data_IF_117011670539
#
_entry.id   IF_117011670539
#
_cell.length_a   1.000
_cell.length_b   1.000
_cell.length_c   1.000
_cell.angle_alpha   90.00
_cell.angle_beta   90.00
_cell.angle_gamma   90.00
#
_symmetry.space_group_name_H-M   'P 1'
#
loop_
_entity.id
_entity.type
_entity.pdbx_description
1 polymer ?
2 non-polymer ?
3 water ?
#
# COMPACT_ATOMS: atom_id res chain seq x y z
N UNK A 3 -20.02 -19.85 -8.11
CA UNK A 3 -19.49 -18.74 -8.93
C UNK A 3 -18.04 -19.02 -9.35
N UNK A 4 -17.74 -18.74 -10.62
CA UNK A 4 -16.41 -18.95 -11.16
C UNK A 4 -15.88 -17.58 -11.58
N UNK A 5 -14.98 -17.00 -10.77
CA UNK A 5 -14.42 -15.68 -11.07
C UNK A 5 -13.46 -15.69 -12.26
N UNK A 6 -13.42 -14.58 -12.99
CA UNK A 6 -12.50 -14.46 -14.12
C UNK A 6 -11.26 -13.70 -13.66
N UNK A 7 -10.10 -14.27 -13.95
CA UNK A 7 -8.83 -13.65 -13.60
C UNK A 7 -8.04 -13.38 -14.88
N UNK A 9 -4.57 -12.03 -16.67
CA UNK A 9 -3.16 -11.77 -16.43
C UNK A 9 -2.68 -10.88 -17.56
N UNK A 10 -2.22 -9.68 -17.22
CA UNK A 10 -1.69 -8.75 -18.23
C UNK A 10 -0.18 -8.84 -18.03
N UNK A 11 0.47 -9.57 -18.92
CA UNK A 11 1.90 -9.80 -18.81
C UNK A 11 2.39 -10.30 -20.17
N UNK A 12 3.54 -9.83 -20.60
CA UNK A 12 4.09 -10.27 -21.88
C UNK A 12 4.54 -11.73 -21.77
N UNK A 13 4.85 -12.16 -20.56
CA UNK A 13 5.32 -13.53 -20.32
C UNK A 13 4.23 -14.59 -20.32
N UNK A 14 4.32 -15.53 -21.26
CA UNK A 14 3.34 -16.61 -21.33
C UNK A 14 3.58 -17.55 -20.17
N UNK A 15 4.83 -17.65 -19.73
CA UNK A 15 5.17 -18.53 -18.61
C UNK A 15 4.39 -18.07 -17.38
N UNK A 16 4.35 -16.76 -17.16
CA UNK A 16 3.63 -16.22 -16.01
C UNK A 16 2.14 -16.53 -16.15
N UNK A 17 1.60 -16.35 -17.34
CA UNK A 17 0.19 -16.63 -17.57
C UNK A 17 -0.12 -18.09 -17.24
N UNK A 18 0.71 -19.00 -17.73
CA UNK A 18 0.51 -20.42 -17.51
C UNK A 18 0.59 -20.78 -16.03
N UNK A 19 1.51 -20.15 -15.32
CA UNK A 19 1.68 -20.40 -13.90
C UNK A 19 0.41 -20.02 -13.17
N UNK A 20 -0.12 -18.84 -13.46
CA UNK A 20 -1.36 -18.40 -12.84
C UNK A 20 -2.50 -19.35 -13.18
N UNK A 21 -2.56 -19.76 -14.45
CA UNK A 21 -3.62 -20.68 -14.89
C UNK A 21 -3.55 -22.00 -14.11
N UNK A 22 -2.36 -22.57 -14.02
CA UNK A 22 -2.17 -23.83 -13.30
C UNK A 22 -2.54 -23.70 -11.83
N UNK A 23 -2.24 -22.56 -11.23
CA UNK A 23 -2.55 -22.36 -9.83
C UNK A 23 -4.02 -22.13 -9.53
N UNK A 24 -4.77 -21.62 -10.49
CA UNK A 24 -6.17 -21.31 -10.26
C UNK A 24 -7.24 -22.14 -10.97
N UNK A 25 -6.95 -22.59 -12.19
CA UNK A 25 -7.93 -23.35 -12.97
C UNK A 25 -8.71 -24.41 -12.20
N UNK A 26 -8.01 -25.39 -11.64
CA UNK A 26 -8.68 -26.47 -10.91
C UNK A 26 -9.44 -26.03 -9.67
N UNK A 27 -9.23 -24.80 -9.23
CA UNK A 27 -9.94 -24.35 -8.04
C UNK A 27 -11.15 -23.48 -8.34
N UNK A 28 -11.65 -23.56 -9.57
CA UNK A 28 -12.82 -22.79 -9.95
C UNK A 28 -12.60 -21.36 -10.39
N UNK A 29 -11.55 -21.11 -11.16
CA UNK A 29 -11.26 -19.78 -11.65
C UNK A 29 -11.11 -19.83 -13.16
N UNK A 30 -11.62 -18.82 -13.85
CA UNK A 30 -11.51 -18.73 -15.30
C UNK A 30 -10.36 -17.75 -15.57
N UNK A 31 -9.23 -18.27 -16.04
CA UNK A 31 -8.06 -17.43 -16.28
C UNK A 31 -7.81 -17.07 -17.74
N UNK A 32 -7.68 -15.78 -18.03
CA UNK A 32 -7.43 -15.34 -19.41
C UNK A 32 -6.15 -14.52 -19.51
N UNK A 33 -5.56 -14.51 -20.70
CA UNK A 33 -4.30 -13.82 -20.93
C UNK A 33 -4.33 -12.62 -21.88
N UNK A 34 -3.73 -11.52 -21.45
CA UNK A 34 -3.62 -10.31 -22.26
C UNK A 34 -2.13 -9.99 -22.22
N UNK A 35 -1.46 -10.03 -23.37
CA UNK A 35 -0.02 -9.76 -23.39
C UNK A 35 0.34 -8.29 -23.19
N UNK A 36 -0.62 -7.39 -23.37
CA UNK A 36 -0.36 -5.97 -23.21
C UNK A 36 -1.61 -5.17 -22.84
N UNK A 37 -1.44 -3.87 -22.62
CA UNK A 37 -2.54 -2.97 -22.27
C UNK A 37 -3.69 -2.95 -23.26
N UNK A 38 -3.35 -2.87 -24.54
CA UNK A 38 -4.37 -2.84 -25.59
C UNK A 38 -5.27 -4.06 -25.50
N UNK A 39 -4.68 -5.24 -25.42
CA UNK A 39 -5.44 -6.47 -25.32
C UNK A 39 -6.25 -6.51 -24.02
N UNK A 40 -5.68 -6.00 -22.94
CA UNK A 40 -6.38 -5.98 -21.66
C UNK A 40 -7.69 -5.19 -21.74
N UNK A 41 -7.65 -4.01 -22.35
CA UNK A 41 -8.85 -3.22 -22.46
C UNK A 41 -9.84 -3.77 -23.47
N UNK A 42 -9.36 -4.49 -24.49
CA UNK A 42 -10.31 -5.07 -25.45
C UNK A 42 -11.16 -6.08 -24.67
N UNK A 43 -10.53 -6.79 -23.73
CA UNK A 43 -11.25 -7.76 -22.90
C UNK A 43 -12.18 -7.07 -21.91
N UNK A 44 -11.67 -6.03 -21.23
CA UNK A 44 -12.46 -5.29 -20.25
C UNK A 44 -13.72 -4.64 -20.85
N UNK A 45 -13.65 -4.30 -22.13
CA UNK A 45 -14.79 -3.69 -22.79
C UNK A 45 -15.80 -4.74 -23.23
N UNK A 46 -15.44 -6.02 -23.12
CA UNK A 46 -16.33 -7.09 -23.54
C UNK A 46 -16.84 -8.02 -22.44
N UNK A 47 -16.03 -8.27 -21.41
CA UNK A 47 -16.48 -9.13 -20.32
C UNK A 47 -16.04 -8.60 -18.96
N UNK A 48 -16.87 -8.84 -17.94
CA UNK A 48 -16.56 -8.40 -16.59
C UNK A 48 -15.40 -9.23 -16.07
N UNK A 49 -14.42 -8.58 -15.46
CA UNK A 49 -13.25 -9.26 -14.93
C UNK A 49 -13.24 -9.03 -13.42
N UNK A 50 -13.13 -10.11 -12.65
CA UNK A 50 -13.13 -10.01 -11.20
C UNK A 50 -11.80 -9.53 -10.64
N UNK A 51 -10.72 -10.02 -11.25
CA UNK A 51 -9.37 -9.67 -10.81
C UNK A 51 -8.39 -9.63 -11.98
N UNK A 52 -7.56 -8.60 -11.99
CA UNK A 52 -6.55 -8.47 -13.02
C UNK A 52 -5.17 -8.39 -12.35
N UNK A 53 -4.23 -9.16 -12.88
CA UNK A 53 -2.86 -9.14 -12.41
C UNK A 53 -2.13 -8.29 -13.42
N UNK A 54 -1.42 -7.28 -12.94
CA UNK A 54 -0.65 -6.40 -13.81
C UNK A 54 0.82 -6.47 -13.46
N UNK A 55 1.66 -6.74 -14.46
CA UNK A 55 3.10 -6.80 -14.28
C UNK A 55 3.53 -5.33 -14.25
N UNK A 56 4.19 -4.91 -13.17
CA UNK A 56 4.60 -3.51 -13.01
C UNK A 56 5.96 -3.15 -13.62
N UNK A 57 6.37 -3.92 -14.62
CA UNK A 57 7.66 -3.69 -15.27
C UNK A 57 7.88 -2.29 -15.86
N UNK A 58 6.90 -1.77 -16.60
CA UNK A 58 7.06 -0.45 -17.23
C UNK A 58 6.99 0.76 -16.30
N UNK A 59 7.12 0.51 -14.99
CA UNK A 59 7.11 1.58 -14.01
C UNK A 59 5.84 2.38 -13.91
N UNK A 60 5.96 3.69 -14.08
CA UNK A 60 4.82 4.59 -13.99
C UNK A 60 3.73 4.23 -14.99
N UNK A 61 4.08 3.61 -16.11
CA UNK A 61 3.05 3.23 -17.09
C UNK A 61 2.17 2.14 -16.46
N UNK A 62 2.80 1.25 -15.70
CA UNK A 62 2.05 0.18 -15.04
C UNK A 62 1.12 0.75 -13.98
N UNK A 63 1.60 1.76 -13.25
CA UNK A 63 0.79 2.40 -12.23
C UNK A 63 -0.36 3.14 -12.89
N UNK A 64 -0.07 3.75 -14.03
CA UNK A 64 -1.04 4.49 -14.81
C UNK A 64 -2.14 3.52 -15.23
N UNK A 65 -1.75 2.31 -15.61
CA UNK A 65 -2.68 1.27 -16.04
C UNK A 65 -3.59 0.82 -14.87
N UNK A 66 -2.99 0.60 -13.71
CA UNK A 66 -3.75 0.20 -12.53
C UNK A 66 -4.82 1.24 -12.22
N UNK A 67 -4.44 2.52 -12.27
CA UNK A 67 -5.40 3.59 -12.00
C UNK A 67 -6.51 3.66 -13.05
N UNK A 68 -6.15 3.46 -14.32
CA UNK A 68 -7.15 3.50 -15.38
C UNK A 68 -8.14 2.37 -15.23
N UNK A 69 -7.66 1.18 -14.90
CA UNK A 69 -8.55 0.04 -14.70
C UNK A 69 -9.51 0.32 -13.55
N UNK A 70 -8.96 0.83 -12.45
CA UNK A 70 -9.75 1.15 -11.26
C UNK A 70 -10.79 2.23 -11.48
N UNK A 71 -10.45 3.25 -12.27
CA UNK A 71 -11.42 4.32 -12.51
C UNK A 71 -12.51 3.88 -13.49
N UNK A 72 -12.11 3.19 -14.56
CA UNK A 72 -13.05 2.75 -15.58
C UNK A 72 -13.85 1.49 -15.20
N UNK A 73 -13.27 0.64 -14.37
CA UNK A 73 -13.92 -0.60 -13.95
C UNK A 73 -13.73 -0.77 -12.46
N UNK A 74 -14.37 0.10 -11.66
CA UNK A 74 -14.31 0.11 -10.19
C UNK A 74 -14.63 -1.20 -9.47
N UNK A 75 -15.38 -2.09 -10.12
CA UNK A 75 -15.71 -3.35 -9.49
C UNK A 75 -14.63 -4.40 -9.77
N UNK A 76 -13.62 -4.00 -10.54
CA UNK A 76 -12.54 -4.90 -10.87
C UNK A 76 -11.38 -4.72 -9.90
N UNK A 77 -10.95 -5.80 -9.28
CA UNK A 77 -9.84 -5.74 -8.35
C UNK A 77 -8.54 -5.91 -9.13
N UNK A 78 -7.49 -5.23 -8.68
CA UNK A 78 -6.19 -5.31 -9.33
C UNK A 78 -5.10 -5.68 -8.32
N UNK A 79 -4.20 -6.57 -8.75
CA UNK A 79 -3.08 -7.02 -7.93
C UNK A 79 -1.86 -6.94 -8.82
N UNK A 80 -0.70 -6.72 -8.22
CA UNK A 80 0.53 -6.61 -8.99
C UNK A 80 1.37 -7.89 -8.94
N UNK A 81 2.05 -8.15 -10.06
CA UNK A 81 2.97 -9.26 -10.20
C UNK A 81 4.27 -8.57 -10.63
N UNK A 82 5.35 -8.85 -9.91
CA UNK A 82 6.61 -8.21 -10.24
C UNK A 82 7.80 -9.11 -9.98
N UNK A 83 8.88 -8.87 -10.73
CA UNK A 83 10.10 -9.65 -10.59
C UNK A 83 10.92 -9.07 -9.45
N UNK A 84 10.56 -7.87 -9.02
CA UNK A 84 11.28 -7.21 -7.93
C UNK A 84 10.33 -6.73 -6.85
N UNK A 85 10.80 -6.83 -5.60
CA UNK A 85 10.03 -6.36 -4.46
C UNK A 85 10.76 -5.11 -3.98
N UNK A 86 10.01 -4.04 -3.77
CA UNK A 86 10.60 -2.79 -3.31
C UNK A 86 9.55 -2.07 -2.50
N UNK A 87 9.93 -1.53 -1.35
CA UNK A 87 8.99 -0.84 -0.49
C UNK A 87 8.20 0.23 -1.21
N UNK A 88 8.88 1.10 -1.94
CA UNK A 88 8.21 2.17 -2.67
C UNK A 88 7.32 1.65 -3.78
N UNK A 89 7.77 0.63 -4.50
CA UNK A 89 6.96 0.05 -5.57
C UNK A 89 5.66 -0.48 -4.97
N UNK A 90 5.77 -1.08 -3.79
CA UNK A 90 4.60 -1.62 -3.12
C UNK A 90 3.65 -0.49 -2.75
N UNK A 91 4.18 0.52 -2.05
CA UNK A 91 3.40 1.67 -1.64
C UNK A 91 2.65 2.32 -2.80
N UNK A 92 3.39 2.65 -3.85
CA UNK A 92 2.81 3.29 -5.02
C UNK A 92 1.78 2.42 -5.74
N UNK A 93 1.99 1.10 -5.75
CA UNK A 93 1.04 0.20 -6.39
C UNK A 93 -0.28 0.23 -5.64
N UNK A 94 -0.21 0.12 -4.31
CA UNK A 94 -1.42 0.14 -3.50
C UNK A 94 -2.09 1.49 -3.60
N UNK A 95 -1.30 2.56 -3.60
CA UNK A 95 -1.87 3.90 -3.71
C UNK A 95 -2.64 4.02 -5.02
N UNK A 96 -2.13 3.36 -6.06
CA UNK A 96 -2.76 3.40 -7.38
C UNK A 96 -4.04 2.58 -7.41
N UNK A 97 -4.20 1.69 -6.45
CA UNK A 97 -5.41 0.89 -6.40
C UNK A 97 -5.22 -0.61 -6.31
N UNK A 98 -3.98 -1.09 -6.30
CA UNK A 98 -3.73 -2.53 -6.19
C UNK A 98 -4.06 -3.00 -4.78
N UNK A 99 -4.57 -4.23 -4.66
CA UNK A 99 -4.92 -4.78 -3.35
C UNK A 99 -3.95 -5.85 -2.89
N UNK A 100 -2.97 -6.17 -3.71
CA UNK A 100 -1.95 -7.16 -3.36
C UNK A 100 -0.77 -6.97 -4.30
N UNK A 101 0.38 -7.47 -3.87
CA UNK A 101 1.62 -7.37 -4.61
C UNK A 101 2.30 -8.72 -4.43
N UNK A 102 2.44 -9.45 -5.52
CA UNK A 102 3.04 -10.78 -5.46
C UNK A 102 4.32 -10.91 -6.28
N UNK A 103 5.35 -11.48 -5.67
CA UNK A 103 6.62 -11.66 -6.34
C UNK A 103 6.58 -12.85 -7.29
N UNK A 104 7.14 -12.69 -8.47
CA UNK A 104 7.20 -13.79 -9.43
C UNK A 104 8.66 -14.04 -9.77
N UNK A 105 9.05 -15.31 -9.93
CA UNK A 105 8.24 -16.52 -9.83
C UNK A 105 7.59 -16.72 -8.46
N UNK A 106 6.40 -17.29 -8.46
CA UNK A 106 5.64 -17.54 -7.23
C UNK A 106 5.27 -19.00 -7.07
N UNK A 107 4.96 -19.40 -5.83
CA UNK A 107 4.54 -20.75 -5.54
C UNK A 107 3.08 -20.85 -5.98
N UNK A 108 2.68 -21.99 -6.50
CA UNK A 108 1.30 -22.17 -6.95
C UNK A 108 0.30 -22.12 -5.81
N UNK A 109 0.63 -22.76 -4.70
CA UNK A 109 -0.27 -22.76 -3.55
C UNK A 109 -0.39 -21.37 -2.94
N UNK A 110 0.71 -20.63 -2.91
CA UNK A 110 0.68 -19.28 -2.35
C UNK A 110 -0.23 -18.39 -3.19
N UNK A 111 -0.10 -18.44 -4.51
CA UNK A 111 -0.95 -17.61 -5.37
C UNK A 111 -2.42 -17.91 -5.16
N UNK A 112 -2.77 -19.19 -5.15
CA UNK A 112 -4.16 -19.58 -4.95
C UNK A 112 -4.74 -19.01 -3.66
N UNK A 113 -4.01 -19.13 -2.55
CA UNK A 113 -4.52 -18.63 -1.28
C UNK A 113 -4.69 -17.11 -1.30
N UNK A 114 -3.73 -16.40 -1.91
CA UNK A 114 -3.83 -14.94 -1.98
C UNK A 114 -5.04 -14.55 -2.85
N UNK A 115 -5.21 -15.24 -3.97
CA UNK A 115 -6.33 -14.96 -4.86
C UNK A 115 -7.66 -15.18 -4.12
N UNK A 116 -7.79 -16.30 -3.42
CA UNK A 116 -9.03 -16.57 -2.68
C UNK A 116 -9.31 -15.43 -1.70
N UNK A 117 -8.26 -14.95 -1.05
CA UNK A 117 -8.35 -13.87 -0.06
C UNK A 117 -8.81 -12.58 -0.73
N UNK A 118 -8.34 -12.35 -1.95
CA UNK A 118 -8.71 -11.14 -2.70
C UNK A 118 -10.16 -11.21 -3.15
N UNK A 119 -10.58 -12.39 -3.60
CA UNK A 119 -11.94 -12.58 -4.07
C UNK A 119 -12.96 -12.44 -2.95
N UNK A 120 -12.66 -12.99 -1.78
CA UNK A 120 -13.59 -12.92 -0.66
C UNK A 120 -13.92 -11.45 -0.36
N UNK A 121 -12.90 -10.70 0.04
CA UNK A 121 -13.09 -9.28 0.34
C UNK A 121 -11.75 -8.56 0.28
N UNK B 4 4.36 27.27 11.14
CA UNK B 4 5.27 26.08 11.08
C UNK B 4 4.45 24.79 11.16
N UNK B 5 4.68 23.86 10.23
CA UNK B 5 3.94 22.60 10.26
C UNK B 5 4.27 21.77 11.50
N UNK B 6 3.28 21.05 12.00
CA UNK B 6 3.45 20.23 13.17
C UNK B 6 3.40 18.74 12.85
N UNK B 7 4.35 17.99 13.41
CA UNK B 7 4.42 16.55 13.20
C UNK B 7 4.30 15.87 14.55
N UNK B 9 4.47 12.33 16.79
CA UNK B 9 5.00 10.99 16.88
C UNK B 9 4.18 10.24 17.92
N UNK B 10 3.50 9.18 17.49
CA UNK B 10 2.71 8.38 18.41
C UNK B 10 3.50 7.10 18.61
N UNK B 11 4.16 7.01 19.76
CA UNK B 11 5.00 5.87 20.08
C UNK B 11 5.21 5.83 21.59
N UNK B 12 5.37 4.64 22.13
CA UNK B 12 5.57 4.47 23.57
C UNK B 12 6.96 4.94 23.99
N UNK B 13 7.89 4.96 23.04
CA UNK B 13 9.26 5.36 23.30
C UNK B 13 9.58 6.83 23.13
N UNK B 14 10.15 7.44 24.16
CA UNK B 14 10.54 8.83 24.10
C UNK B 14 11.66 8.98 23.08
N UNK B 15 12.49 7.94 22.96
CA UNK B 15 13.61 7.98 22.04
C UNK B 15 13.16 8.10 20.59
N UNK B 16 12.06 7.46 20.24
CA UNK B 16 11.58 7.56 18.87
C UNK B 16 11.26 9.05 18.62
N UNK B 17 10.60 9.68 19.59
CA UNK B 17 10.27 11.09 19.48
C UNK B 17 11.56 11.92 19.34
N UNK B 18 12.56 11.63 20.15
CA UNK B 18 13.82 12.38 20.10
C UNK B 18 14.50 12.30 18.73
N UNK B 19 14.51 11.11 18.14
CA UNK B 19 15.12 10.91 16.83
C UNK B 19 14.36 11.68 15.75
N UNK B 20 13.03 11.64 15.82
CA UNK B 20 12.25 12.35 14.83
C UNK B 20 12.47 13.85 14.98
N UNK B 21 12.47 14.32 16.22
CA UNK B 21 12.71 15.73 16.50
C UNK B 21 14.09 16.12 15.98
N UNK B 22 15.08 15.25 16.19
CA UNK B 22 16.45 15.52 15.75
C UNK B 22 16.51 15.68 14.23
N UNK B 23 15.66 14.95 13.52
CA UNK B 23 15.65 15.02 12.06
C UNK B 23 14.90 16.21 11.48
N UNK B 24 13.86 16.66 12.16
CA UNK B 24 13.01 17.73 11.65
C UNK B 24 13.10 19.11 12.28
N UNK B 25 13.48 19.16 13.55
CA UNK B 25 13.57 20.39 14.32
C UNK B 25 14.18 21.62 13.66
N UNK B 26 15.43 21.51 13.21
CA UNK B 26 16.10 22.64 12.58
C UNK B 26 15.71 22.82 11.12
N UNK B 27 14.66 22.15 10.70
CA UNK B 27 14.24 22.22 9.30
C UNK B 27 12.83 22.77 9.09
N UNK B 28 12.35 23.54 10.05
CA UNK B 28 11.04 24.16 9.93
C UNK B 28 9.85 23.28 10.28
N UNK B 29 10.01 22.43 11.30
CA UNK B 29 8.94 21.54 11.74
C UNK B 29 8.85 21.53 13.26
N UNK B 30 7.63 21.49 13.79
CA UNK B 30 7.42 21.43 15.24
C UNK B 30 7.02 19.98 15.51
N UNK B 31 7.78 19.29 16.33
CA UNK B 31 7.49 17.89 16.63
C UNK B 31 6.93 17.71 18.04
N UNK B 32 5.84 16.94 18.14
CA UNK B 32 5.23 16.66 19.44
C UNK B 32 5.14 15.15 19.65
N UNK B 33 5.02 14.74 20.90
CA UNK B 33 4.97 13.33 21.25
C UNK B 33 3.70 12.88 21.96
N UNK B 34 3.14 11.75 21.50
CA UNK B 34 1.96 11.18 22.13
C UNK B 34 2.35 9.73 22.39
N UNK B 35 2.32 9.30 23.65
CA UNK B 35 2.71 7.93 23.96
C UNK B 35 1.61 6.90 23.67
N UNK B 36 0.39 7.37 23.47
CA UNK B 36 -0.72 6.46 23.16
C UNK B 36 -1.80 7.12 22.30
N UNK B 37 -2.79 6.31 21.92
CA UNK B 37 -3.89 6.78 21.09
C UNK B 37 -4.75 7.83 21.80
N UNK B 38 -4.99 7.62 23.09
CA UNK B 38 -5.79 8.54 23.89
C UNK B 38 -5.22 9.95 23.80
N UNK B 39 -3.91 10.04 24.09
CA UNK B 39 -3.19 11.29 24.07
C UNK B 39 -3.13 11.88 22.65
N UNK B 40 -2.99 11.01 21.66
CA UNK B 40 -2.91 11.46 20.28
C UNK B 40 -4.18 12.23 19.87
N UNK B 41 -5.33 11.71 20.25
CA UNK B 41 -6.59 12.36 19.91
C UNK B 41 -6.83 13.64 20.70
N UNK B 42 -6.29 13.70 21.91
CA UNK B 42 -6.45 14.90 22.71
C UNK B 42 -5.80 16.06 21.96
N UNK B 43 -4.63 15.81 21.37
CA UNK B 43 -3.91 16.85 20.63
C UNK B 43 -4.54 17.15 19.27
N UNK B 44 -4.89 16.10 18.54
CA UNK B 44 -5.51 16.28 17.23
C UNK B 44 -6.75 17.18 17.29
N UNK B 45 -7.49 17.09 18.39
CA UNK B 45 -8.71 17.89 18.56
C UNK B 45 -8.46 19.34 18.93
N UNK B 46 -7.31 19.63 19.54
CA UNK B 46 -7.01 20.98 19.96
C UNK B 46 -6.12 21.79 19.03
N UNK B 47 -5.32 21.10 18.21
CA UNK B 47 -4.43 21.83 17.33
C UNK B 47 -4.27 21.21 15.94
N UNK B 48 -3.73 22.01 15.04
CA UNK B 48 -3.51 21.57 13.67
C UNK B 48 -2.27 20.68 13.64
N UNK B 49 -2.45 19.45 13.19
CA UNK B 49 -1.35 18.50 13.09
C UNK B 49 -1.29 18.07 11.62
N UNK B 50 -0.19 18.39 10.97
CA UNK B 50 0.00 18.11 9.55
C UNK B 50 0.34 16.66 9.24
N UNK B 51 1.14 16.05 10.10
CA UNK B 51 1.53 14.66 9.88
C UNK B 51 1.66 13.90 11.19
N UNK B 52 1.21 12.65 11.17
CA UNK B 52 1.29 11.80 12.35
C UNK B 52 2.06 10.54 11.97
N UNK B 53 3.05 10.18 12.78
CA UNK B 53 3.81 8.97 12.58
C UNK B 53 3.24 7.95 13.56
N UNK B 54 2.81 6.82 13.05
CA UNK B 54 2.26 5.77 13.89
C UNK B 54 3.16 4.54 13.80
N UNK B 55 3.37 3.93 14.96
CA UNK B 55 4.21 2.75 15.08
C UNK B 55 3.33 1.55 14.75
N UNK B 56 3.76 0.75 13.78
CA UNK B 56 2.99 -0.41 13.37
C UNK B 56 3.73 -1.70 13.65
N UNK B 57 2.99 -2.72 14.07
CA UNK B 57 3.55 -4.02 14.35
C UNK B 57 2.50 -4.99 14.89
N UNK B 58 1.58 -4.48 15.70
CA UNK B 58 0.53 -5.31 16.29
C UNK B 58 -0.83 -5.23 15.62
N UNK B 59 -1.40 -6.41 15.38
CA UNK B 59 -2.71 -6.55 14.77
C UNK B 59 -3.30 -5.43 13.94
N UNK B 60 -4.63 -5.38 13.94
CA UNK B 60 -5.37 -4.38 13.17
C UNK B 60 -5.64 -3.12 13.98
N UNK B 61 -5.32 -3.15 15.27
CA UNK B 61 -5.56 -1.96 16.10
C UNK B 61 -4.65 -0.84 15.62
N UNK B 62 -3.44 -1.20 15.20
CA UNK B 62 -2.51 -0.20 14.70
C UNK B 62 -3.10 0.33 13.40
N UNK B 63 -3.77 -0.55 12.67
CA UNK B 63 -4.41 -0.18 11.41
C UNK B 63 -5.67 0.63 11.69
N UNK B 64 -6.35 0.30 12.79
CA UNK B 64 -7.57 1.01 13.16
C UNK B 64 -7.26 2.44 13.56
N UNK B 65 -6.10 2.64 14.17
CA UNK B 65 -5.68 3.98 14.58
C UNK B 65 -5.48 4.83 13.32
N UNK B 66 -4.86 4.23 12.30
CA UNK B 66 -4.62 4.93 11.06
C UNK B 66 -5.96 5.35 10.44
N UNK B 67 -6.89 4.40 10.39
CA UNK B 67 -8.22 4.67 9.83
C UNK B 67 -8.94 5.77 10.62
N UNK B 68 -8.97 5.63 11.94
CA UNK B 68 -9.64 6.60 12.79
C UNK B 68 -9.09 8.00 12.58
N UNK B 69 -7.77 8.13 12.54
CA UNK B 69 -7.16 9.43 12.32
C UNK B 69 -7.58 10.00 10.97
N UNK B 70 -7.51 9.17 9.94
CA UNK B 70 -7.86 9.62 8.59
C UNK B 70 -9.32 10.08 8.45
N UNK B 71 -10.22 9.36 9.10
CA UNK B 71 -11.64 9.69 9.02
C UNK B 71 -11.98 10.94 9.83
N UNK B 72 -11.54 10.98 11.09
CA UNK B 72 -11.83 12.13 11.95
C UNK B 72 -11.06 13.39 11.59
N UNK B 73 -9.87 13.23 11.04
CA UNK B 73 -9.04 14.38 10.66
C UNK B 73 -8.47 14.15 9.26
N UNK B 74 -9.28 14.40 8.22
CA UNK B 74 -8.83 14.21 6.83
C UNK B 74 -7.69 15.10 6.39
N UNK B 75 -7.51 16.24 7.05
CA UNK B 75 -6.43 17.15 6.70
C UNK B 75 -5.11 16.76 7.35
N UNK B 76 -5.12 15.66 8.08
CA UNK B 76 -3.92 15.18 8.75
C UNK B 76 -3.43 13.93 8.07
N UNK B 77 -2.22 13.98 7.54
CA UNK B 77 -1.65 12.82 6.87
C UNK B 77 -1.06 11.87 7.89
N UNK B 78 -0.99 10.59 7.54
CA UNK B 78 -0.46 9.59 8.43
C UNK B 78 0.61 8.78 7.73
N UNK B 79 1.73 8.55 8.41
CA UNK B 79 2.81 7.75 7.86
C UNK B 79 3.20 6.73 8.92
N UNK B 80 3.67 5.57 8.47
CA UNK B 80 4.07 4.54 9.41
C UNK B 80 5.57 4.62 9.66
N UNK B 81 5.95 4.38 10.91
CA UNK B 81 7.34 4.38 11.28
C UNK B 81 7.49 3.10 12.10
N UNK B 82 8.21 2.10 11.58
CA UNK B 82 8.38 0.86 12.33
C UNK B 82 9.66 0.10 12.04
N UNK B 83 10.06 -0.73 13.00
CA UNK B 83 11.26 -1.54 12.91
C UNK B 83 10.92 -2.83 12.18
N UNK B 84 9.65 -3.21 12.22
CA UNK B 84 9.20 -4.43 11.57
C UNK B 84 8.72 -4.10 10.16
N UNK B 85 9.07 -4.96 9.22
CA UNK B 85 8.65 -4.74 7.85
C UNK B 85 8.46 -5.99 7.01
N UNK B 86 7.24 -6.19 6.56
CA UNK B 86 6.92 -7.32 5.69
C UNK B 86 5.92 -6.75 4.69
N UNK B 87 5.77 -7.44 3.57
CA UNK B 87 4.87 -7.01 2.51
C UNK B 87 3.46 -6.64 2.97
N UNK B 88 2.85 -7.50 3.78
CA UNK B 88 1.50 -7.26 4.25
C UNK B 88 1.33 -6.06 5.18
N UNK B 89 2.36 -5.76 5.96
CA UNK B 89 2.29 -4.62 6.85
C UNK B 89 2.22 -3.35 6.01
N UNK B 90 3.06 -3.30 4.97
CA UNK B 90 3.11 -2.15 4.08
C UNK B 90 1.78 -2.02 3.35
N UNK B 91 1.35 -3.11 2.72
CA UNK B 91 0.09 -3.11 1.97
C UNK B 91 -1.10 -2.66 2.82
N UNK B 92 -1.29 -3.32 3.96
CA UNK B 92 -2.41 -2.98 4.83
C UNK B 92 -2.36 -1.57 5.42
N UNK B 93 -1.18 -1.07 5.76
CA UNK B 93 -1.11 0.28 6.30
C UNK B 93 -1.47 1.33 5.24
N UNK B 94 -1.01 1.12 4.00
CA UNK B 94 -1.35 2.07 2.94
C UNK B 94 -2.85 1.95 2.65
N UNK B 95 -3.38 0.72 2.68
CA UNK B 95 -4.80 0.53 2.44
C UNK B 95 -5.57 1.29 3.52
N UNK B 96 -5.04 1.28 4.73
CA UNK B 96 -5.68 1.96 5.85
C UNK B 96 -5.64 3.49 5.69
N UNK B 97 -4.74 3.97 4.84
CA UNK B 97 -4.65 5.40 4.62
C UNK B 97 -3.28 6.03 4.82
N UNK B 98 -2.28 5.23 5.14
CA UNK B 98 -0.93 5.75 5.34
C UNK B 98 -0.34 6.22 4.01
N UNK B 99 0.39 7.33 4.03
CA UNK B 99 1.00 7.86 2.82
C UNK B 99 2.45 7.43 2.62
N UNK B 100 3.08 6.93 3.68
CA UNK B 100 4.46 6.47 3.60
C UNK B 100 4.67 5.40 4.67
N UNK B 101 5.79 4.69 4.56
CA UNK B 101 6.14 3.62 5.48
C UNK B 101 7.65 3.73 5.60
N UNK B 102 8.13 4.12 6.77
CA UNK B 102 9.56 4.32 6.99
C UNK B 102 10.11 3.41 8.06
N UNK B 103 11.22 2.76 7.75
CA UNK B 103 11.83 1.81 8.67
C UNK B 103 12.78 2.41 9.70
N UNK B 104 12.74 1.83 10.90
CA UNK B 104 13.62 2.23 12.00
C UNK B 104 14.65 1.09 12.07
N UNK B 105 15.94 1.42 12.22
CA UNK B 105 16.53 2.76 12.32
C UNK B 105 16.57 3.51 10.99
N UNK B 106 16.34 4.82 11.05
CA UNK B 106 16.36 5.62 9.83
C UNK B 106 17.46 6.65 9.87
N UNK B 107 17.87 7.11 8.68
CA UNK B 107 18.87 8.16 8.57
C UNK B 107 18.06 9.43 8.80
N UNK B 108 18.61 10.38 9.55
CA UNK B 108 17.87 11.61 9.81
C UNK B 108 17.57 12.37 8.52
N UNK B 109 18.53 12.40 7.58
CA UNK B 109 18.30 13.13 6.33
C UNK B 109 17.25 12.45 5.44
N UNK B 110 17.14 11.12 5.53
CA UNK B 110 16.13 10.38 4.77
C UNK B 110 14.76 10.74 5.30
N UNK B 111 14.60 10.66 6.62
CA UNK B 111 13.32 11.00 7.22
C UNK B 111 12.90 12.42 6.85
N UNK B 112 13.85 13.36 6.96
CA UNK B 112 13.56 14.74 6.65
C UNK B 112 13.05 14.91 5.22
N UNK B 113 13.70 14.24 4.27
CA UNK B 113 13.27 14.36 2.88
C UNK B 113 11.91 13.71 2.62
N UNK B 114 11.61 12.61 3.31
CA UNK B 114 10.31 11.95 3.11
C UNK B 114 9.20 12.81 3.70
N UNK B 115 9.49 13.45 4.82
CA UNK B 115 8.53 14.32 5.47
C UNK B 115 8.27 15.52 4.56
N UNK B 116 9.33 16.08 4.00
CA UNK B 116 9.20 17.23 3.11
C UNK B 116 8.33 16.90 1.90
N UNK B 117 8.43 15.68 1.39
CA UNK B 117 7.62 15.30 0.24
C UNK B 117 6.15 15.17 0.62
N UNK B 118 5.90 14.77 1.86
CA UNK B 118 4.54 14.61 2.34
C UNK B 118 3.85 15.94 2.65
N UNK B 119 4.54 16.83 3.35
CA UNK B 119 3.95 18.11 3.74
C UNK B 119 4.12 19.25 2.73
N UNK B 120 2.99 19.76 2.26
CA UNK B 120 2.97 20.85 1.28
C UNK B 120 3.29 22.20 1.92
#
# INVERSE_FOLDING_TARGET
XSLTPTVXVVDESRITFLAVKNALEKDGFNVIWAKNEQEAFTFLRREKIDLVFVDVFEGEESLNLIRRIREEFPDTKVAVLSAYVDKDLIINSVKAGAVDYILKPFRLDYLLERVKKIISSTPRVTVSLRKNIEEGHHHHHH
XSLTPTVXVVDESRITFLAVKNALEKDGFNVIWAKNEQEAFTFLRREKIDLVFVDVFEGEESLNLIRRIREEFPDTKVAVLSAYVDKDLIINSVKAGAVDYILKPFRLDYLLERVKKIISSTPRVTVSLRKNIEEGHHHHHH
#
